data_IF_480352116667
#
_entry.id   IF_480352116667
#
_cell.length_a   1.000
_cell.length_b   1.000
_cell.length_c   1.000
_cell.angle_alpha   90.00
_cell.angle_beta   90.00
_cell.angle_gamma   90.00
#
_symmetry.space_group_name_H-M   'P 1'
#
loop_
_entity.id
_entity.type
_entity.pdbx_description
1 polymer ?
#
# COMPACT_ATOMS: atom_id res chain seq x y z
N UNK A 1 -20.17 13.65 -1.26
CA UNK A 1 -19.46 13.55 -0.47
C UNK A 1 -18.40 12.98 -1.09
N UNK A 2 -17.05 13.35 -0.87
CA UNK A 2 -16.25 12.60 -1.80
C UNK A 2 -15.17 11.96 -0.96
N UNK A 3 -15.37 10.33 -1.52
CA UNK A 3 -15.25 9.09 -0.74
C UNK A 3 -13.41 9.63 -0.79
N UNK A 4 -13.16 9.73 0.45
CA UNK A 4 -11.66 10.62 0.84
C UNK A 4 -10.99 9.49 2.37
N UNK A 5 -9.86 9.04 2.57
CA UNK A 5 -9.55 9.22 3.81
C UNK A 5 -8.68 10.08 4.28
N UNK A 6 -8.58 10.60 5.35
CA UNK A 6 -8.01 11.97 5.87
C UNK A 6 -7.42 11.75 7.53
N UNK A 7 -6.31 12.46 7.38
CA UNK A 7 -5.94 12.15 9.03
C UNK A 7 -5.48 13.36 9.83
N UNK A 8 -5.44 13.49 10.79
CA UNK A 8 -5.61 14.95 11.74
C UNK A 8 -4.54 14.58 12.88
N UNK A 9 -3.98 15.39 12.92
CA UNK A 9 -2.42 15.47 13.67
C UNK A 9 -1.99 13.37 14.40
N UNK A 10 -2.02 12.57 13.24
CA UNK A 10 -1.79 11.36 14.15
C UNK A 10 -0.04 11.30 14.56
N UNK A 11 -0.30 11.04 16.05
CA UNK A 11 0.65 11.14 16.99
C UNK A 11 0.55 9.17 17.02
N UNK A 12 2.20 8.57 17.08
CA UNK A 12 2.45 7.18 17.19
C UNK A 12 3.18 7.19 17.91
N UNK A 13 3.61 6.15 19.09
CA UNK A 13 5.06 6.21 19.69
C UNK A 13 5.16 4.51 19.89
N UNK A 14 6.32 4.00 20.04
CA UNK A 14 6.44 2.83 20.95
C UNK A 14 7.30 3.05 22.18
N UNK A 15 6.56 2.75 23.07
CA UNK A 15 6.84 2.93 24.25
C UNK A 15 7.17 4.59 24.76
N UNK A 16 8.14 4.92 25.01
CA UNK A 16 9.03 6.31 24.90
C UNK A 16 9.77 6.47 23.97
N UNK A 17 9.23 6.05 22.95
CA UNK A 17 9.83 6.70 21.24
C UNK A 17 8.74 7.10 21.00
N UNK A 18 8.48 8.27 20.34
CA UNK A 18 7.51 8.34 19.27
C UNK A 18 8.43 8.78 17.81
N UNK A 19 7.34 7.95 17.16
CA UNK A 19 7.85 7.69 15.38
C UNK A 19 6.90 8.49 14.51
N UNK A 20 5.77 8.94 14.92
CA UNK A 20 5.01 9.89 14.12
C UNK A 20 4.38 10.58 14.72
N UNK A 21 4.59 11.97 14.31
CA UNK A 21 4.51 13.38 15.28
C UNK A 21 3.62 14.01 14.96
N UNK A 22 2.19 13.96 15.20
CA UNK A 22 1.57 14.81 14.89
C UNK A 22 1.31 15.16 12.79
N UNK A 23 1.43 14.07 12.48
CA UNK A 23 1.00 13.48 10.83
C UNK A 23 -0.68 13.86 10.71
N UNK A 24 -0.49 14.94 9.63
CA UNK A 24 -2.08 15.10 8.74
C UNK A 24 -1.34 15.16 7.51
N UNK A 25 -3.17 14.45 7.05
CA UNK A 25 -2.67 14.07 5.33
C UNK A 25 -4.29 14.75 4.98
N UNK A 26 -4.40 15.62 4.63
CA UNK A 26 -5.95 16.25 3.77
C UNK A 26 -6.90 15.37 3.36
N UNK A 27 -6.44 14.66 2.31
CA UNK A 27 -7.34 13.97 1.34
C UNK A 27 -5.95 12.75 0.29
N UNK A 28 -6.68 11.35 1.27
CA UNK A 28 -6.31 10.34 -0.20
C UNK A 28 -7.39 9.98 -0.68
N UNK A 29 -7.64 10.45 -1.69
CA UNK A 29 -8.83 9.87 -2.67
C UNK A 29 -9.32 8.73 -2.90
N UNK A 30 -10.26 7.88 -2.88
CA UNK A 30 -10.87 7.24 -3.35
C UNK A 30 -10.85 7.21 -5.09
N UNK A 31 -10.25 5.51 -5.53
CA UNK A 31 -10.07 5.39 -7.06
C UNK A 31 -8.42 5.93 -7.39
N UNK A 32 -7.74 6.28 -6.45
CA UNK A 32 -6.61 6.72 -6.25
C UNK A 32 -5.42 6.00 -5.87
N UNK A 33 -4.42 5.59 -6.48
CA UNK A 33 -3.24 4.99 -5.86
C UNK A 33 -2.04 6.32 -4.93
N UNK A 34 -2.10 5.98 -3.69
CA UNK A 34 -1.13 6.73 -2.95
C UNK A 34 0.03 5.89 -2.55
N UNK A 35 1.50 6.20 -3.59
CA UNK A 35 2.67 6.26 -2.85
C UNK A 35 2.88 6.71 -1.81
N UNK A 36 3.30 6.06 -0.75
CA UNK A 36 3.84 5.80 0.68
C UNK A 36 5.74 6.00 0.19
N UNK A 37 6.26 7.06 0.37
CA UNK A 37 7.61 6.89 0.19
C UNK A 37 8.27 7.68 1.18
N UNK A 38 10.07 7.44 1.58
CA UNK A 38 10.85 8.00 2.09
C UNK A 38 11.65 6.87 2.77
N UNK A 39 12.76 7.46 3.28
CA UNK A 39 13.71 6.45 3.72
C UNK A 39 13.32 5.26 4.88
N UNK A 40 14.07 4.32 4.95
CA UNK A 40 13.62 3.35 6.20
C UNK A 40 14.20 3.98 7.67
N UNK A 41 13.24 3.60 7.96
CA UNK A 41 13.28 4.22 9.74
C UNK A 41 12.06 5.57 9.79
N UNK A 42 11.42 6.15 8.79
CA UNK A 42 10.56 7.02 8.15
C UNK A 42 9.32 7.18 8.97
N UNK A 43 8.83 5.90 9.58
CA UNK A 43 7.58 5.63 10.02
C UNK A 43 6.41 5.14 8.80
N UNK A 44 6.99 4.74 7.63
CA UNK A 44 5.79 4.38 6.87
C UNK A 44 5.02 3.07 7.16
N UNK A 45 5.74 1.85 7.47
CA UNK A 45 5.03 0.78 8.44
C UNK A 45 4.18 1.16 9.63
N UNK A 46 4.67 1.83 10.22
CA UNK A 46 3.86 2.47 11.49
C UNK A 46 2.62 3.32 11.34
N UNK A 47 3.09 4.13 10.23
CA UNK A 47 1.61 4.38 9.54
C UNK A 47 0.56 4.09 9.12
N UNK A 48 0.80 2.51 8.30
CA UNK A 48 0.33 2.00 8.08
C UNK A 48 -0.59 1.37 8.89
N UNK A 49 0.22 0.87 9.68
CA UNK A 49 -0.31 -0.26 11.02
C UNK A 49 -1.11 0.43 11.64
N UNK A 50 -0.89 2.13 12.17
CA UNK A 50 -1.70 2.79 12.90
C UNK A 50 -3.01 2.51 12.28
N UNK A 51 -2.98 3.08 10.54
CA UNK A 51 -4.48 3.32 9.66
C UNK A 51 -5.40 1.86 10.01
N UNK A 52 -4.37 0.57 10.02
CA UNK A 52 -4.95 -0.82 10.07
C UNK A 52 -5.50 -0.81 11.56
N UNK A 53 -5.10 0.13 12.32
CA UNK A 53 -5.41 -0.34 13.50
C UNK A 53 -4.99 -1.09 14.58
N UNK A 54 -3.20 -1.60 14.25
CA UNK A 54 -2.96 -2.65 15.09
C UNK A 54 -1.75 -1.71 15.75
N UNK A 55 -1.74 -0.61 15.51
CA UNK A 55 -0.78 0.29 16.56
C UNK A 55 -1.68 1.24 17.44
N UNK A 56 -1.90 0.90 18.13
CA UNK A 56 -2.75 2.72 18.75
C UNK A 56 -1.75 4.12 18.43
N UNK A 57 -2.03 4.94 18.30
CA UNK A 57 -1.51 6.27 18.15
C UNK A 57 -3.32 7.47 18.46
N UNK A 58 -2.56 8.49 19.18
CA UNK A 58 -3.73 9.58 19.39
C UNK A 58 -3.66 10.45 17.76
N UNK A 59 -4.58 11.26 17.74
CA UNK A 59 -5.32 11.68 16.61
C UNK A 59 -7.06 11.10 15.83
N UNK A 60 -6.92 12.11 15.08
CA UNK A 60 -8.02 11.66 13.97
C UNK A 60 -7.97 11.29 12.58
N UNK A 61 -8.58 9.48 12.44
CA UNK A 61 -8.47 9.06 11.12
C UNK A 61 -9.79 9.15 10.55
N UNK A 62 -10.43 9.84 9.25
CA UNK A 62 -11.56 9.76 9.10
C UNK A 62 -11.49 8.95 7.36
N UNK A 63 -12.31 8.27 7.00
CA UNK A 63 -13.03 8.01 6.17
C UNK A 63 -14.35 8.39 5.37
N UNK A 64 -14.76 9.27 4.58
CA UNK A 64 -15.99 9.64 4.12
C UNK A 64 -16.75 10.02 5.57
N UNK A 65 -15.56 11.10 5.42
CA UNK A 65 -15.78 12.29 6.89
C UNK A 65 -16.03 11.34 8.10
N UNK A 66 -16.03 10.48 8.73
CA UNK A 66 -16.80 9.39 9.46
C UNK A 66 -15.08 8.88 10.09
N UNK A 67 -15.06 9.10 11.60
CA UNK A 67 -14.16 8.04 11.93
C UNK A 67 -13.83 6.79 11.60
N UNK A 68 -12.75 6.11 11.07
CA UNK A 68 -12.27 5.04 10.32
C UNK A 68 -12.83 3.96 11.08
N UNK A 69 -13.58 3.09 11.08
CA UNK A 69 -13.99 1.87 11.57
C UNK A 69 -13.07 0.94 11.14
N UNK A 70 -12.64 0.19 12.72
CA UNK A 70 -11.50 -0.92 12.44
C UNK A 70 -12.52 -2.53 12.14
N UNK A 71 -13.94 -2.34 12.97
CA UNK A 71 -14.86 -3.40 13.05
C UNK A 71 -15.20 -3.61 11.74
N UNK A 72 -15.40 -2.77 10.83
CA UNK A 72 -16.30 -3.01 9.71
C UNK A 72 -15.40 -4.05 8.80
N UNK A 73 -14.45 -4.12 8.73
CA UNK A 73 -13.95 -4.59 7.81
C UNK A 73 -13.40 -3.62 6.74
N UNK A 74 -13.62 -1.93 6.56
CA UNK A 74 -13.13 -1.40 6.40
C UNK A 74 -11.87 -1.20 5.16
N UNK A 75 -10.85 -1.94 6.08
CA UNK A 75 -9.67 -1.86 6.18
C UNK A 75 -9.04 -3.21 5.95
N UNK A 76 -8.60 -3.58 4.80
CA UNK A 76 -7.48 -4.84 4.45
C UNK A 76 -5.64 -4.15 4.30
N UNK A 77 -4.91 -4.54 5.38
CA UNK A 77 -3.37 -4.66 5.61
C UNK A 77 -2.70 -5.95 5.22
N UNK A 78 -2.06 -5.55 4.09
CA UNK A 78 -0.48 -6.44 3.89
C UNK A 78 0.80 -5.96 4.55
N UNK A 79 0.98 -6.74 5.53
CA UNK A 79 2.22 -6.67 6.09
C UNK A 79 3.62 -6.75 4.81
N UNK A 80 4.84 -5.85 5.46
CA UNK A 80 6.21 -6.24 4.51
C UNK A 80 6.48 -7.89 5.29
N UNK A 81 6.46 -8.77 5.78
CA UNK A 81 6.35 -9.69 6.41
C UNK A 81 5.20 -10.61 6.54
N UNK A 82 4.67 -11.75 5.48
CA UNK A 82 3.32 -11.82 5.64
C UNK A 82 3.57 -13.02 7.06
N UNK A 83 2.19 -13.46 7.20
CA UNK A 83 2.63 -14.56 8.39
C UNK A 83 3.16 -15.66 8.21
N UNK A 84 3.35 -16.72 9.22
CA UNK A 84 3.64 -17.94 8.75
C UNK A 84 2.57 -19.12 8.25
N UNK A 85 3.21 -19.73 7.45
CA UNK A 85 2.20 -20.24 6.72
C UNK A 85 1.27 -21.12 7.31
N UNK A 86 -0.01 -21.75 6.62
CA UNK A 86 -1.01 -22.62 7.47
C UNK A 86 -1.46 -23.74 6.55
N UNK A 87 -1.07 -25.03 6.66
CA UNK A 87 -1.22 -25.87 5.51
C UNK A 87 -2.86 -25.74 4.79
N UNK A 88 -3.28 -24.61 4.27
CA UNK A 88 -4.15 -24.17 3.48
C UNK A 88 -4.12 -24.34 1.92
N UNK A 89 -4.68 -24.62 0.83
CA UNK A 89 -4.63 -24.40 -0.54
C UNK A 89 -4.67 -22.65 -0.73
N UNK A 90 -4.70 -22.52 -1.58
CA UNK A 90 -4.75 -20.92 -2.15
C UNK A 90 -5.73 -20.40 -2.23
N UNK A 91 -6.65 -21.77 -2.74
CA UNK A 91 -7.89 -21.40 -2.63
C UNK A 91 -8.79 -21.69 -1.38
N UNK A 92 -8.43 -22.17 -0.48
CA UNK A 92 -9.25 -22.14 0.41
C UNK A 92 -8.34 -21.26 1.33
N UNK A 93 -7.67 -20.79 1.24
CA UNK A 93 -7.08 -19.26 1.87
C UNK A 93 -7.84 -18.25 1.65
N UNK A 94 -7.41 -18.07 0.35
CA UNK A 94 -9.06 -16.61 -0.45
C UNK A 94 -10.21 -16.69 0.29
N UNK A 95 -10.87 -18.34 0.48
CA UNK A 95 -12.33 -18.34 0.93
C UNK A 95 -12.45 -17.92 2.20
N UNK A 96 -11.21 -18.23 3.00
CA UNK A 96 -11.15 -17.94 4.46
C UNK A 96 -10.91 -16.66 4.56
N UNK A 97 -10.01 -16.24 3.66
CA UNK A 97 -9.78 -14.45 3.72
C UNK A 97 -11.04 -13.80 3.56
N UNK A 98 -11.94 -14.50 2.60
CA UNK A 98 -13.51 -13.78 1.89
C UNK A 98 -14.45 -13.64 3.19
N UNK A 99 -14.74 -14.30 3.82
CA UNK A 99 -14.93 -14.43 5.14
C UNK A 99 -14.96 -13.52 6.27
N UNK A 100 -13.71 -13.49 6.24
CA UNK A 100 -13.23 -12.77 7.46
C UNK A 100 -13.60 -10.91 7.36
N UNK A 101 -14.93 -10.89 6.84
CA UNK A 101 -15.59 -9.36 6.86
C UNK A 101 -15.70 -8.95 8.07
N UNK A 102 -15.84 -7.94 9.18
CA UNK A 102 -15.64 -7.39 10.61
C UNK A 102 -17.34 -7.10 10.96
N UNK A 103 -17.94 -7.38 10.01
CA UNK A 103 -19.46 -7.53 9.92
C UNK A 103 -20.53 -8.61 10.61
N UNK A 104 -19.54 -10.00 10.67
CA UNK A 104 -20.39 -11.12 10.95
C UNK A 104 -21.43 -11.39 9.66
N UNK A 105 -21.41 -10.54 9.03
CA UNK A 105 -22.18 -10.89 7.54
C UNK A 105 -21.23 -12.17 6.43
N UNK A 106 -21.32 -13.03 6.67
CA UNK A 106 -20.35 -13.98 5.92
C UNK A 106 -21.23 -13.99 4.47
N UNK A 107 -19.97 -12.71 3.81
CA UNK A 107 -20.21 -12.99 2.65
C UNK A 107 -19.67 -14.07 1.34
N UNK A 108 -20.48 -15.22 1.28
CA UNK A 108 -19.69 -16.26 0.57
C UNK A 108 -19.64 -16.07 -0.86
N UNK A 109 -17.97 -15.74 -0.92
CA UNK A 109 -17.81 -15.60 -2.16
C UNK A 109 -17.87 -17.01 -3.22
N UNK A 110 -18.28 -16.71 -4.42
CA UNK A 110 -18.82 -17.86 -5.23
C UNK A 110 -16.80 -17.69 -5.42
N UNK A 111 -17.20 -19.12 -5.77
CA UNK A 111 -15.98 -19.62 -6.52
C UNK A 111 -15.24 -19.37 -7.54
N UNK A 112 -16.07 -19.14 -8.51
CA UNK A 112 -15.85 -18.21 -9.71
C UNK A 112 -15.06 -16.68 -9.57
N UNK A 113 -15.56 -16.16 -7.92
CA UNK A 113 -15.15 -14.85 -7.91
C UNK A 113 -13.40 -14.79 -7.65
N UNK A 114 -13.17 -16.34 -6.88
CA UNK A 114 -11.93 -16.51 -6.50
C UNK A 114 -10.96 -16.86 -7.43
N UNK A 115 -11.46 -17.85 -8.55
CA UNK A 115 -10.91 -17.85 -9.74
C UNK A 115 -10.43 -16.26 -10.29
N UNK A 116 -11.89 -15.81 -10.80
CA UNK A 116 -11.35 -14.70 -11.00
C UNK A 116 -10.39 -13.97 -10.78
N UNK A 117 -10.30 -13.68 -9.79
CA UNK A 117 -9.04 -12.81 -9.16
C UNK A 117 -7.53 -13.85 -8.79
N UNK A 118 -7.47 -14.71 -9.04
CA UNK A 118 -6.35 -15.68 -9.06
C UNK A 118 -5.82 -15.23 -10.25
N UNK A 119 -6.80 -15.79 -11.80
CA UNK A 119 -6.20 -15.53 -12.85
C UNK A 119 -5.95 -14.00 -13.13
N UNK A 120 -6.53 -12.86 -12.32
CA UNK A 120 -6.12 -11.37 -12.95
C UNK A 120 -4.86 -11.10 -12.46
N UNK A 121 -4.25 -12.18 -11.52
CA UNK A 121 -2.72 -11.77 -10.83
C UNK A 121 -2.11 -12.77 -11.98
N UNK A 122 -2.77 -13.86 -12.64
CA UNK A 122 -1.36 -14.41 -13.41
C UNK A 122 -1.28 -16.11 -12.13
N UNK A 123 -2.19 -16.56 -11.16
CA UNK A 123 -1.61 -17.54 -10.04
C UNK A 123 -2.67 -18.11 -9.96
N UNK A 124 -3.63 -18.21 -10.92
CA UNK A 124 -4.82 -19.51 -11.10
C UNK A 124 -4.10 -20.61 -10.82
N UNK A 125 -3.07 -20.85 -11.44
CA UNK A 125 -1.99 -22.63 -11.80
C UNK A 125 -1.94 -23.08 -10.10
N UNK A 126 -1.92 -21.95 -9.34
CA UNK A 126 -1.41 -22.01 -7.66
C UNK A 126 -2.52 -22.49 -7.08
N UNK A 127 -3.66 -22.32 -7.63
CA UNK A 127 -4.90 -22.21 -6.73
C UNK A 127 -5.44 -23.90 -6.01
N UNK A 128 -4.56 -24.93 -6.60
CA UNK A 128 -4.53 -26.07 -5.14
C UNK A 128 -3.31 -26.30 -4.59
N UNK A 129 -2.55 -25.39 -5.21
CA UNK A 129 -0.82 -25.86 -4.14
C UNK A 129 -1.14 -25.53 -3.10
N UNK A 130 -0.37 -25.64 -1.67
CA UNK A 130 -0.38 -24.97 -0.70
C UNK A 130 0.51 -23.99 -0.12
N UNK A 131 0.14 -23.27 0.96
CA UNK A 131 0.43 -22.09 0.91
C UNK A 131 1.99 -22.18 1.15
N UNK A 132 2.45 -22.97 2.15
CA UNK A 132 3.90 -23.55 2.58
C UNK A 132 4.50 -24.32 1.39
N UNK A 133 4.23 -24.77 0.35
CA UNK A 133 4.77 -25.37 -1.03
C UNK A 133 5.36 -23.40 -1.81
N UNK A 134 4.56 -22.71 -1.46
CA UNK A 134 4.95 -21.19 -2.60
C UNK A 134 6.47 -20.60 -2.28
N UNK A 135 6.62 -20.17 -3.29
CA UNK A 135 7.71 -19.61 -3.11
C UNK A 135 7.48 -17.62 -2.48
N UNK A 136 8.61 -17.12 -2.55
CA UNK A 136 8.39 -16.08 -1.47
C UNK A 136 7.04 -14.97 -2.01
N UNK A 137 8.16 -14.61 -3.59
CA UNK A 137 6.53 -13.68 -4.27
C UNK A 137 5.71 -14.51 -4.84
N UNK A 138 5.47 -15.86 -4.64
CA UNK A 138 3.97 -16.42 -5.27
C UNK A 138 3.35 -15.73 -3.48
N UNK A 139 3.66 -16.35 -2.29
CA UNK A 139 2.78 -15.76 -1.43
C UNK A 139 2.53 -14.40 -1.29
N UNK A 140 3.70 -13.56 -1.82
CA UNK A 140 2.95 -11.97 -1.88
C UNK A 140 2.08 -11.93 -3.04
N UNK A 141 1.99 -12.52 -4.00
CA UNK A 141 1.03 -12.76 -4.59
C UNK A 141 -0.21 -13.02 -4.19
N UNK A 142 -0.01 -13.93 -3.66
CA UNK A 142 -1.43 -14.50 -2.88
C UNK A 142 -1.74 -13.76 -1.67
N UNK A 143 -1.17 -13.10 -0.86
CA UNK A 143 -1.18 -12.24 0.75
C UNK A 143 -2.02 -11.04 -0.35
N UNK A 144 -1.81 -10.37 -1.70
CA UNK A 144 -2.34 -9.41 -2.11
C UNK A 144 -3.77 -9.76 -2.94
N UNK A 145 -4.14 -11.13 -3.21
CA UNK A 145 -5.04 -11.78 -3.43
C UNK A 145 -6.10 -11.54 -2.42
N UNK A 146 -5.61 -12.12 -0.99
CA UNK A 146 -6.33 -12.22 -0.05
C UNK A 146 -6.80 -10.81 1.11
N UNK A 147 -6.05 -9.69 0.60
CA UNK A 147 -6.25 -8.54 0.70
C UNK A 147 -7.56 -7.67 -0.02
N UNK A 148 -7.73 -8.04 -1.24
CA UNK A 148 -8.37 -7.73 -2.33
C UNK A 148 -9.60 -8.08 -2.48
N UNK A 149 -9.50 -9.87 -1.87
CA UNK A 149 -10.70 -10.62 -2.14
C UNK A 149 -11.99 -9.98 -0.81
N UNK A 150 -11.10 -9.35 0.31
CA UNK A 150 -11.94 -8.41 1.35
C UNK A 150 -12.89 -7.33 0.77
N UNK A 151 -12.48 -6.88 -0.50
CA UNK A 151 -13.20 -5.98 -0.97
C UNK A 151 -13.38 -4.51 -0.33
N UNK A 152 -12.23 -4.41 0.40
CA UNK A 152 -11.85 -3.21 1.38
C UNK A 152 -12.12 -1.39 0.76
N UNK A 153 -12.93 -0.81 2.06
CA UNK A 153 -13.04 0.69 1.42
C UNK A 153 -11.49 1.08 1.33
N UNK A 154 -10.59 0.79 2.10
CA UNK A 154 -9.07 1.39 2.03
C UNK A 154 -8.02 -0.50 2.22
N UNK A 155 -7.40 0.40 1.55
CA UNK A 155 -6.13 -1.27 0.85
C UNK A 155 -4.92 -0.52 1.22
N UNK A 156 -4.33 -1.26 2.22
CA UNK A 156 -3.13 -0.32 2.96
C UNK A 156 -1.95 -1.74 2.71
N UNK A 157 -0.96 -1.43 2.01
CA UNK A 157 0.37 -2.97 1.32
C UNK A 157 1.61 -2.07 1.69
N UNK A 158 2.35 -2.66 2.81
CA UNK A 158 3.37 -2.65 3.47
C UNK A 158 4.41 -3.11 2.22
N UNK A 159 5.23 -2.58 1.20
CA UNK A 159 6.54 -2.96 0.21
C UNK A 159 5.99 -4.25 -0.51
N UNK A 160 5.31 -4.41 -0.90
CA UNK A 160 4.08 -5.34 -1.53
C UNK A 160 4.89 -5.96 -2.65
N UNK A 161 5.98 -5.19 -3.09
CA UNK A 161 6.74 -5.31 -4.33
C UNK A 161 8.11 -6.12 -4.31
N UNK A 162 8.43 -6.12 -2.94
CA UNK A 162 9.79 -6.38 -2.69
C UNK A 162 10.58 -8.11 -2.80
N UNK A 163 9.85 -8.88 -2.97
CA UNK A 163 9.99 -9.93 -3.54
C UNK A 163 9.37 -10.52 -4.83
N UNK A 164 9.13 -9.69 -5.28
CA UNK A 164 8.60 -10.26 -7.19
C UNK A 164 9.87 -9.50 -7.90
N UNK A 165 10.05 -10.31 -8.89
CA UNK A 165 10.89 -9.72 -9.99
C UNK A 165 10.04 -8.59 -10.89
N UNK A 166 10.82 -7.80 -11.67
CA UNK A 166 9.91 -6.94 -12.46
C UNK A 166 9.39 -7.09 -13.40
N UNK A 167 9.03 -8.32 -13.89
CA UNK A 167 7.74 -8.46 -14.75
C UNK A 167 5.95 -8.59 -13.68
N UNK A 168 6.42 -9.11 -12.70
CA UNK A 168 5.27 -9.12 -11.27
C UNK A 168 5.30 -7.58 -11.09
N UNK A 169 6.45 -7.13 -11.02
CA UNK A 169 6.29 -5.94 -10.28
C UNK A 169 4.73 -4.49 -10.86
N UNK A 170 5.32 -4.91 -12.24
CA UNK A 170 4.77 -3.96 -13.22
C UNK A 170 2.99 -4.73 -13.46
N UNK A 171 2.67 -5.93 -13.54
CA UNK A 171 1.77 -6.75 -13.51
C UNK A 171 0.89 -6.63 -12.38
N UNK A 172 1.36 -6.38 -11.43
CA UNK A 172 0.94 -6.01 -9.68
C UNK A 172 -0.20 -4.67 -9.89
N UNK A 173 1.08 -3.57 -9.98
CA UNK A 173 1.05 -2.15 -10.01
C UNK A 173 -0.09 -1.89 -11.00
N UNK A 174 -0.02 -2.27 -12.23
CA UNK A 174 -1.55 -2.15 -13.17
C UNK A 174 -2.56 -2.56 -12.57
N UNK A 175 -2.44 -4.28 -12.18
CA UNK A 175 -3.65 -4.51 -11.43
C UNK A 175 -4.25 -3.36 -10.21
N UNK A 176 -3.55 -3.82 -9.80
CA UNK A 176 -3.77 -2.73 -8.15
C UNK A 176 -4.61 -1.19 -8.67
N UNK A 177 -3.63 -0.19 -9.69
CA UNK A 177 -4.94 0.81 -10.23
C UNK A 177 -6.17 0.76 -10.93
N UNK A 178 -6.34 -0.69 -11.58
CA UNK A 178 -7.41 -1.17 -12.42
C UNK A 178 -8.55 -1.22 -11.25
N UNK A 179 -8.10 -1.86 -10.46
CA UNK A 179 -8.87 -2.41 -8.80
C UNK A 179 -9.45 -1.40 -7.78
N UNK A 180 -8.38 -0.37 -8.09
CA UNK A 180 -8.56 0.97 -6.96
C UNK A 180 -9.64 1.58 -7.74
N UNK A 181 -9.67 1.85 -8.95
CA UNK A 181 -10.42 2.48 -9.65
C UNK A 181 -11.92 1.96 -9.84
N UNK A 182 -11.67 1.03 -10.58
CA UNK A 182 -12.42 0.36 -10.83
C UNK A 182 -14.10 -0.23 -8.90
N UNK A 183 -13.36 -0.31 -7.82
CA UNK A 183 -14.10 -0.38 -6.50
C UNK A 183 -13.83 1.13 -5.95
N UNK A 184 -13.49 1.80 -6.30
CA UNK A 184 -13.62 3.10 -5.63
C UNK A 184 -12.75 3.24 -4.29
N UNK A 185 -11.61 2.35 -4.22
CA UNK A 185 -10.94 2.34 -2.86
C UNK A 185 -10.17 3.45 -2.63
N UNK A 186 -9.50 3.45 -1.55
CA UNK A 186 -8.65 4.14 -1.23
C UNK A 186 -7.24 3.52 -0.87
N UNK A 187 -6.33 3.64 -1.54
CA UNK A 187 -5.38 2.40 -1.99
C UNK A 187 -4.02 3.59 -1.10
N UNK A 188 -2.77 2.45 -0.17
CA UNK A 188 -2.01 3.31 0.36
C UNK A 188 -0.83 2.31 -0.14
N UNK A 189 0.51 2.73 -0.46
CA UNK A 189 1.72 1.50 -1.34
C UNK A 189 2.76 2.23 -0.42
N UNK A 190 3.72 1.55 0.21
CA UNK A 190 4.78 1.71 0.37
C UNK A 190 5.61 1.36 -0.69
N UNK A 191 6.34 2.18 -1.73
CA UNK A 191 7.29 1.69 -2.35
C UNK A 191 8.93 2.57 -1.97
N UNK A 192 9.57 1.54 -2.50
CA UNK A 192 11.29 2.10 -2.72
C UNK A 192 11.67 2.87 -3.30
N UNK A 193 11.46 2.60 -4.88
CA UNK A 193 11.33 2.89 -6.46
C UNK A 193 10.42 4.01 -6.27
N UNK A 194 11.17 4.62 -6.91
CA UNK A 194 10.65 6.25 -7.19
C UNK A 194 9.95 6.22 -8.58
N UNK A 195 10.41 5.19 -8.95
CA UNK A 195 10.08 5.00 -10.46
C UNK A 195 9.15 4.38 -10.66
N UNK A 196 8.76 3.76 -10.03
CA UNK A 196 7.33 2.88 -9.80
C UNK A 196 6.41 3.75 -9.11
N UNK A 197 6.83 4.63 -8.39
CA UNK A 197 5.37 5.82 -8.21
C UNK A 197 5.76 6.70 -9.06
N UNK A 198 6.26 7.23 -9.57
CA UNK A 198 6.12 8.24 -10.76
C UNK A 198 5.32 7.90 -12.18
N UNK A 199 5.57 6.30 -11.88
CA UNK A 199 4.77 5.57 -13.10
C UNK A 199 3.20 5.32 -12.97
N UNK A 200 3.20 4.51 -11.53
CA UNK A 200 1.83 4.43 -11.35
C UNK A 200 1.09 4.39 -10.11
N UNK A 201 1.51 5.49 -9.54
CA UNK A 201 1.16 6.19 -8.40
C UNK A 201 -0.14 7.33 -9.13
N UNK A 202 -0.90 7.89 -8.13
CA UNK A 202 -2.11 8.91 -8.44
C UNK A 202 -1.44 10.17 -7.49
N UNK A 203 -1.09 9.98 -6.66
CA UNK A 203 -0.48 11.27 -5.85
C UNK A 203 0.94 9.91 -4.55
N UNK A 204 2.03 11.25 -4.12
CA UNK A 204 2.87 10.96 -3.48
C UNK A 204 2.65 11.37 -2.50
N UNK A 205 3.22 10.71 -1.03
CA UNK A 205 3.61 11.00 0.39
C UNK A 205 4.83 11.30 0.75
N UNK A 206 5.60 12.17 1.32
CA UNK A 206 7.28 11.92 1.35
C UNK A 206 7.23 11.86 2.88
N UNK A 207 7.68 10.94 3.25
CA UNK A 207 8.04 10.83 4.85
C UNK A 207 9.53 10.79 5.35
N UNK A 208 10.04 11.78 6.49
CA UNK A 208 10.82 11.83 6.80
C UNK A 208 10.68 12.22 8.59
N UNK A 209 11.81 11.20 9.33
CA UNK A 209 11.65 11.12 10.98
C UNK A 209 10.49 11.27 11.26
N UNK A 210 9.48 10.69 10.72
CA UNK A 210 7.95 10.55 11.69
C UNK A 210 7.01 11.30 10.62
N UNK A 211 7.83 12.60 9.97
CA UNK A 211 6.92 13.92 9.80
C UNK A 211 6.86 13.86 8.01
N UNK A 212 5.53 14.31 7.73
CA UNK A 212 4.80 14.63 5.91
C UNK A 212 6.18 16.10 5.79
N UNK A 213 6.76 15.81 4.50
CA UNK A 213 7.50 16.54 3.88
C UNK A 213 6.99 17.40 2.43
N UNK A 214 6.06 16.25 1.72
CA UNK A 214 5.70 16.70 0.61
C UNK A 214 4.31 15.73 0.62
N UNK A 215 3.78 16.25 -0.57
CA UNK A 215 2.04 15.30 -0.58
C UNK A 215 1.55 15.93 -1.90
N UNK A 216 0.96 15.22 -2.75
CA UNK A 216 0.94 16.07 -4.18
C UNK A 216 1.13 14.73 -5.62
N UNK A 217 1.07 15.67 -6.45
CA UNK A 217 0.44 14.93 -7.70
C UNK A 217 2.60 13.94 -7.56
N UNK A 218 2.75 12.98 -8.16
CA UNK A 218 4.00 12.42 -8.35
C UNK A 218 4.94 13.15 -8.86
N UNK A 219 5.17 13.59 -10.03
CA UNK A 219 5.24 14.23 -11.17
C UNK A 219 5.97 16.22 -10.34
N UNK A 220 5.59 16.47 -9.35
CA UNK A 220 5.28 17.43 -8.61
C UNK A 220 5.98 17.69 -7.35
N UNK A 221 5.74 16.54 -6.70
CA UNK A 221 6.83 16.04 -5.13
C UNK A 221 7.90 15.77 -5.59
N UNK A 222 8.08 14.79 -6.47
CA UNK A 222 9.83 14.03 -6.36
C UNK A 222 10.29 15.06 -7.06
N UNK A 223 10.85 15.67 -6.76
CA UNK A 223 12.07 17.04 -7.55
C UNK A 223 13.32 16.68 -6.48
N UNK A 224 14.31 17.53 -7.32
CA UNK A 224 15.48 17.68 -6.62
C UNK A 224 15.88 18.09 -5.38
N UNK A 225 15.09 19.03 -5.04
CA UNK A 225 14.62 19.21 -3.42
C UNK A 225 14.30 18.47 -2.68
N UNK A 226 13.25 17.80 -2.97
CA UNK A 226 12.98 16.75 -1.62
C UNK A 226 13.53 15.55 -2.31
N UNK A 227 14.36 15.02 -3.39
CA UNK A 227 15.14 13.79 -3.11
C UNK A 227 16.36 14.37 -2.07
N UNK A 228 17.09 15.80 -2.20
CA UNK A 228 17.68 15.94 -1.05
C UNK A 228 17.78 15.77 0.76
N UNK A 229 16.17 16.69 0.58
CA UNK A 229 15.62 16.90 1.69
C UNK A 229 14.95 15.39 2.18
N UNK A 230 14.72 14.34 1.54
CA UNK A 230 13.95 13.60 2.22
C UNK A 230 15.53 12.19 2.30
N UNK A 231 15.95 11.95 1.07
CA UNK A 231 17.22 10.89 1.36
C UNK A 231 18.46 11.46 1.13
N UNK A 232 18.66 12.46 0.94
CA UNK A 232 19.96 13.51 1.24
C UNK A 232 21.25 12.64 -0.01
N UNK A 233 19.85 12.84 -1.06
CA UNK A 233 20.53 12.81 -2.68
C UNK A 233 21.09 13.96 -3.37
N UNK A 234 21.69 13.95 -4.37
CA UNK A 234 21.34 14.86 -5.67
C UNK A 234 21.20 14.40 -6.59
N UNK A 235 19.84 14.55 -7.15
CA UNK A 235 19.64 13.43 -8.10
C UNK A 235 18.17 14.65 -9.15
N UNK A 236 17.54 14.11 -10.04
CA UNK A 236 16.74 15.32 -10.97
C UNK A 236 16.09 14.09 -11.35
N UNK A 237 14.58 14.84 -12.10
CA UNK A 237 13.68 13.97 -13.00
C UNK A 237 14.16 14.95 -14.59
N UNK A 238 13.96 13.44 -14.89
CA UNK A 238 14.13 13.66 -16.49
C UNK A 238 12.79 12.65 -17.40
N UNK A 239 12.50 12.99 -18.44
CA UNK A 239 11.70 12.74 -19.43
C UNK A 239 12.36 11.76 -20.54
N UNK A 240 12.02 10.34 -20.18
CA UNK A 240 12.37 9.65 -21.15
C UNK A 240 12.22 10.05 -22.99
N UNK A 241 12.55 9.14 -23.98
CA UNK A 241 11.89 10.12 -25.44
C UNK A 241 10.34 9.53 -25.07
N UNK A 242 9.96 8.79 -24.75
CA UNK A 242 8.51 8.50 -24.52
C UNK A 242 7.84 9.37 -23.43
N UNK A 243 8.37 10.98 -23.11
CA UNK A 243 7.61 11.71 -22.21
C UNK A 243 7.35 11.10 -20.78
N UNK A 244 8.12 9.80 -20.35
CA UNK A 244 7.94 8.89 -19.06
C UNK A 244 8.74 9.69 -18.26
N UNK A 245 8.25 10.37 -16.96
CA UNK A 245 9.38 10.90 -16.04
C UNK A 245 10.18 9.47 -15.54
N UNK A 246 11.19 10.20 -15.05
CA UNK A 246 12.51 8.79 -14.27
C UNK A 246 13.63 9.85 -13.51
N UNK A 247 13.48 9.00 -12.14
CA UNK A 247 14.88 9.99 -11.26
C UNK A 247 16.24 9.02 -11.70
N UNK A 248 17.26 10.32 -11.70
CA UNK A 248 18.33 10.29 -12.00
C UNK A 248 19.14 10.25 -10.58
N UNK A 249 19.95 9.26 -10.34
CA UNK A 249 20.50 10.02 -9.08
C UNK A 249 22.25 10.47 -9.53
N UNK A 250 22.49 11.41 -8.92
CA UNK A 250 24.05 11.81 -9.34
C UNK A 250 24.94 11.65 -8.41
N UNK A 251 24.37 11.40 -7.06
CA UNK A 251 25.49 11.35 -5.72
C UNK A 251 24.73 11.60 -4.70
N UNK A 252 25.51 11.64 -3.90
CA UNK A 252 25.01 11.74 -2.37
C UNK A 252 25.04 13.42 -1.86
N UNK A 253 23.79 13.99 -1.78
CA UNK A 253 24.17 15.15 -1.34
C UNK A 253 25.65 15.88 -0.18
N UNK A 254 26.11 16.56 -0.37
CA UNK A 254 27.09 17.46 0.79
C UNK A 254 26.33 17.28 1.73
N UNK A 255 27.47 16.68 2.81
CA UNK A 255 26.45 17.23 4.13
C UNK A 255 26.93 18.81 4.77
#
# INVERSE_FOLDING_TARGET
MSDQLSIENLSVSYGKRRVIDKLSVPCMRAGEVTALLGPNGSGKSTLLRALAGLQGGDGLVRLRGRPLSRQRGEVAYLPQTLPPCVHLTVFESLMVAGQATAAGLFRRHDDQQVFALLQSLGIDHLALRFLDQLSGGQRQLVGIAQALIREPAVLLLDEPLSALDLNYQFHVMDLLRRETRRRGMVTVIVLHDLNAALRHADRALMLKAGQLLANGDPDQVIDAATLQAVYGVNGRVERCSQGVPHVLVDGLAAG
#
